data_IF_152301908131
#
_entry.id   IF_152301908131
#
_cell.length_a   1.000
_cell.length_b   1.000
_cell.length_c   1.000
_cell.angle_alpha   90.00
_cell.angle_beta   90.00
_cell.angle_gamma   90.00
#
_symmetry.space_group_name_H-M   'P 1'
#
loop_
_entity.id
_entity.type
_entity.pdbx_description
1 polymer ?
#
# COMPACT_ATOMS: atom_id res chain seq x y z
N UNK A 1 -24.64 -3.96 10.23
CA UNK A 1 -25.18 -2.37 10.29
C UNK A 1 -26.01 -1.97 9.75
N UNK A 2 -26.58 -1.14 9.74
CA UNK A 2 -27.12 -0.26 8.16
C UNK A 2 -26.11 0.83 8.01
N UNK A 3 -25.13 0.62 6.92
CA UNK A 3 -24.98 1.89 6.20
C UNK A 3 -25.52 2.96 5.88
N UNK A 4 -25.45 3.96 6.10
CA UNK A 4 -26.34 4.93 6.06
C UNK A 4 -27.18 5.08 4.98
N UNK A 5 -27.96 4.70 5.00
CA UNK A 5 -28.94 4.85 2.99
C UNK A 5 -28.89 6.11 2.39
N UNK A 6 -27.81 6.76 1.50
CA UNK A 6 -27.73 7.88 0.97
C UNK A 6 -27.02 8.39 1.04
N UNK A 7 -25.78 8.49 2.28
CA UNK A 7 -24.74 9.61 2.19
C UNK A 7 -23.46 9.11 2.82
N UNK A 8 -22.65 9.79 1.43
CA UNK A 8 -21.18 9.77 2.04
C UNK A 8 -20.77 9.68 3.30
N UNK A 9 -19.93 9.28 4.27
CA UNK A 9 -19.24 9.22 5.46
C UNK A 9 -17.38 8.67 5.44
N UNK A 10 -17.09 9.21 6.36
CA UNK A 10 -15.77 8.55 6.70
C UNK A 10 -15.50 7.06 6.05
N UNK A 11 -16.24 6.05 6.85
CA UNK A 11 -16.31 4.91 6.39
C UNK A 11 -15.55 4.44 5.07
N UNK A 12 -16.74 5.36 3.76
CA UNK A 12 -16.75 5.47 2.88
C UNK A 12 -14.80 5.77 1.75
N UNK A 13 -14.26 5.89 2.51
CA UNK A 13 -12.94 6.59 2.46
C UNK A 13 -11.77 5.64 3.14
N UNK A 14 -12.21 4.78 4.05
CA UNK A 14 -11.18 4.38 5.05
C UNK A 14 -10.55 2.88 4.61
N UNK A 15 -10.95 2.55 3.48
CA UNK A 15 -10.37 1.38 2.97
C UNK A 15 -11.00 0.24 3.23
N UNK A 16 -10.95 -1.13 3.30
CA UNK A 16 -11.93 -2.64 3.59
C UNK A 16 -13.58 -2.34 2.68
N UNK A 17 -13.90 -3.54 3.56
CA UNK A 17 -15.30 -3.59 2.36
C UNK A 17 -16.28 -2.72 2.57
N UNK A 18 -16.07 -1.32 2.90
CA UNK A 18 -17.29 -0.31 2.53
C UNK A 18 -16.90 0.54 1.56
N UNK A 19 -15.72 0.91 1.94
CA UNK A 19 -14.87 1.45 0.41
C UNK A 19 -15.20 0.36 -0.76
N UNK A 20 -14.61 -0.83 -0.84
CA UNK A 20 -14.77 -1.42 -1.66
C UNK A 20 -16.09 -1.68 -2.58
N UNK A 21 -17.20 -1.86 -1.65
CA UNK A 21 -18.72 -1.20 -2.09
C UNK A 21 -18.36 -0.57 -3.05
N UNK A 22 -18.81 0.90 -2.29
CA UNK A 22 -18.18 2.14 -3.01
C UNK A 22 -17.77 1.99 -4.32
N UNK A 23 -16.25 1.84 -4.48
CA UNK A 23 -16.17 2.12 -5.88
C UNK A 23 -16.52 0.79 -6.91
N UNK A 24 -16.66 -0.33 -6.44
CA UNK A 24 -17.73 -1.07 -7.50
C UNK A 24 -18.95 -1.20 -7.55
N UNK A 25 -20.04 -0.27 -6.63
CA UNK A 25 -21.47 0.13 -6.83
C UNK A 25 -21.55 1.12 -7.75
N UNK A 26 -20.70 1.95 -7.42
CA UNK A 26 -20.80 3.55 -7.92
C UNK A 26 -20.00 3.49 -9.26
N UNK A 27 -18.58 3.63 -8.93
CA UNK A 27 -17.36 4.31 -9.58
C UNK A 27 -17.06 3.49 -10.56
N UNK A 28 -17.05 2.04 -10.58
CA UNK A 28 -16.84 0.85 -11.72
C UNK A 28 -18.18 0.71 -12.78
N UNK A 29 -19.41 1.16 -12.46
CA UNK A 29 -20.94 0.61 -13.01
C UNK A 29 -21.00 2.00 -13.73
N UNK A 30 -20.12 2.83 -13.36
CA UNK A 30 -19.93 3.98 -14.58
C UNK A 30 -18.70 4.29 -15.28
N UNK A 31 -17.84 4.10 -14.84
CA UNK A 31 -16.69 3.76 -16.04
C UNK A 31 -16.13 2.94 -16.18
N UNK A 32 -16.70 1.85 -16.03
CA UNK A 32 -15.77 0.47 -16.30
C UNK A 32 -16.33 0.09 -17.71
N UNK A 33 -15.85 -1.07 -18.18
CA UNK A 33 -16.05 -1.45 -19.61
C UNK A 33 -14.86 -0.95 -20.97
N UNK A 34 -13.98 -0.38 -20.56
CA UNK A 34 -13.39 0.41 -21.07
C UNK A 34 -12.15 -0.74 -21.86
N UNK A 35 -12.51 -1.48 -23.10
CA UNK A 35 -11.73 -2.52 -23.73
C UNK A 35 -9.98 -2.04 -24.14
N UNK A 36 -9.57 -0.42 -24.01
CA UNK A 36 -8.30 0.21 -23.95
C UNK A 36 -6.97 -0.43 -22.99
N UNK A 37 -7.69 -1.00 -21.81
CA UNK A 37 -6.87 -1.10 -20.81
C UNK A 37 -6.65 -2.69 -20.88
N UNK A 38 -5.02 -3.00 -20.78
CA UNK A 38 -4.88 -4.48 -20.14
C UNK A 38 -5.21 -4.69 -18.62
N UNK A 39 -4.77 -3.67 -17.82
CA UNK A 39 -5.44 -3.95 -16.19
C UNK A 39 -6.33 -2.82 -16.59
N UNK A 40 -7.79 -3.53 -16.31
CA UNK A 40 -8.78 -1.90 -16.15
C UNK A 40 -9.32 -1.66 -14.97
N UNK A 41 -10.11 -0.74 -14.84
CA UNK A 41 -10.63 -0.40 -14.17
C UNK A 41 -11.47 -1.26 -12.86
N UNK A 42 -11.98 -2.60 -13.76
CA UNK A 42 -12.48 -3.49 -12.44
C UNK A 42 -11.81 -4.67 -12.06
N UNK A 43 -10.42 -4.68 -12.56
CA UNK A 43 -9.35 -5.53 -11.84
C UNK A 43 -9.15 -4.80 -10.52
N UNK A 44 -9.61 -3.84 -9.72
CA UNK A 44 -8.99 -3.25 -8.46
C UNK A 44 -7.81 -3.36 -8.38
N UNK A 45 -7.10 -3.29 -9.09
CA UNK A 45 -5.41 -3.29 -8.90
C UNK A 45 -4.72 -1.53 -8.11
N UNK A 46 -3.79 -1.77 -7.62
CA UNK A 46 -3.02 -0.46 -7.40
C UNK A 46 -2.88 0.56 -8.12
N UNK A 47 -2.92 0.18 -9.71
CA UNK A 47 -2.97 0.97 -10.64
C UNK A 47 -3.60 0.33 -11.88
N UNK A 48 -3.58 1.21 -13.10
CA UNK A 48 -4.21 0.48 -14.16
C UNK A 48 -2.99 0.38 -15.34
N UNK A 49 -3.18 0.00 -16.21
CA UNK A 49 -1.97 -0.29 -17.77
C UNK A 49 -2.62 -0.18 -18.64
N UNK A 50 -2.61 0.43 -19.97
CA UNK A 50 -2.84 1.01 -21.21
C UNK A 50 -1.17 0.18 -21.89
N UNK A 51 -1.33 -0.72 -22.45
CA UNK A 51 -0.55 -1.43 -23.52
C UNK A 51 0.66 -1.31 -22.23
N UNK A 52 2.20 -0.51 -22.65
CA UNK A 52 3.21 -0.98 -21.47
C UNK A 52 3.44 0.26 -20.53
N UNK A 53 2.36 1.38 -20.15
CA UNK A 53 2.36 2.01 -19.42
C UNK A 53 1.36 1.93 -18.35
N UNK A 54 1.55 1.72 -16.92
CA UNK A 54 1.13 2.45 -15.52
C UNK A 54 0.88 3.44 -15.23
N UNK A 55 -0.55 3.99 -15.25
CA UNK A 55 -1.78 4.87 -14.40
C UNK A 55 -1.98 4.34 -13.26
N UNK A 56 -1.32 5.95 -12.67
CA UNK A 56 -2.32 5.94 -10.93
C UNK A 56 -2.42 7.57 -10.63
N UNK A 57 -3.82 7.67 -9.99
CA UNK A 57 -4.23 8.84 -9.59
C UNK A 57 -4.58 8.61 -8.20
N UNK A 58 -3.74 9.36 -7.57
CA UNK A 58 -3.73 9.06 -5.65
C UNK A 58 -3.61 10.52 -5.29
N UNK A 59 -4.91 10.66 -4.31
CA UNK A 59 -5.04 11.85 -3.49
C UNK A 59 -5.02 11.50 -1.61
N UNK A 60 -4.37 12.43 -0.92
CA UNK A 60 -4.02 12.38 0.22
C UNK A 60 -4.16 13.73 1.24
N UNK A 61 -5.07 13.01 2.22
CA UNK A 61 -5.60 14.44 2.82
C UNK A 61 -5.66 14.09 4.16
N UNK A 62 -4.26 13.70 5.15
CA UNK A 62 -3.69 12.88 6.11
C UNK A 62 -4.11 14.56 7.49
N UNK A 63 -4.62 14.08 8.21
CA UNK A 63 -4.42 15.00 9.11
C UNK A 63 -3.93 14.65 10.63
N UNK A 64 -3.07 15.39 11.10
CA UNK A 64 -2.22 16.57 10.93
C UNK A 64 -1.42 16.24 9.68
N UNK A 65 -1.07 17.24 8.66
CA UNK A 65 -0.47 17.33 7.64
C UNK A 65 0.62 17.37 7.43
N UNK A 66 1.66 17.51 9.05
CA UNK A 66 3.19 17.09 9.39
C UNK A 66 2.72 16.03 10.21
N UNK A 67 3.28 15.26 10.16
CA UNK A 67 3.55 14.02 11.52
C UNK A 67 4.91 13.59 12.04
N UNK A 68 5.23 12.62 12.41
CA UNK A 68 6.29 12.30 13.36
C UNK A 68 6.76 10.90 11.96
N UNK A 69 7.87 11.40 11.53
CA UNK A 69 8.43 10.83 10.49
C UNK A 69 8.17 11.16 9.15
N UNK A 70 6.68 12.22 9.17
CA UNK A 70 6.58 12.57 7.66
C UNK A 70 5.71 14.07 7.54
N UNK A 71 5.28 13.62 6.43
CA UNK A 71 4.15 14.87 6.23
C UNK A 71 3.31 14.70 4.73
N UNK A 72 2.25 15.47 4.61
CA UNK A 72 2.13 14.81 3.35
C UNK A 72 2.24 15.19 2.28
N UNK A 73 3.58 15.97 2.16
CA UNK A 73 4.01 15.80 1.24
C UNK A 73 4.98 15.02 0.63
N UNK A 74 5.63 14.01 1.60
CA UNK A 74 6.12 12.89 1.36
C UNK A 74 5.48 11.70 0.79
N UNK A 75 4.39 11.45 1.60
CA UNK A 75 3.36 10.75 1.15
C UNK A 75 2.86 10.99 0.63
N UNK A 76 2.25 11.62 -0.25
CA UNK A 76 1.36 11.77 -1.81
C UNK A 76 2.31 11.54 -2.41
N UNK A 77 3.94 12.00 -2.52
CA UNK A 77 4.63 11.20 -3.52
C UNK A 77 4.96 9.67 -3.58
N UNK A 78 5.33 8.99 -1.89
CA UNK A 78 5.54 7.92 -1.98
C UNK A 78 4.13 7.39 -2.15
N UNK A 79 3.26 7.22 -1.61
CA UNK A 79 2.01 6.82 -2.32
C UNK A 79 2.08 6.04 -3.78
N UNK A 80 1.96 7.26 -4.61
CA UNK A 80 1.74 7.38 -5.66
C UNK A 80 2.93 6.37 -6.48
N UNK A 81 4.16 6.58 -6.10
CA UNK A 81 5.26 5.93 -6.40
C UNK A 81 5.19 4.62 -5.90
N UNK A 82 4.97 3.89 -5.36
CA UNK A 82 4.49 2.76 -4.38
C UNK A 82 3.77 1.74 -5.09
N UNK A 83 2.30 2.79 -5.55
CA UNK A 83 1.64 2.23 -6.43
C UNK A 83 1.48 1.73 -7.98
N UNK A 84 2.38 2.05 -8.45
CA UNK A 84 3.13 2.29 -9.46
C UNK A 84 4.05 0.72 -9.27
N UNK A 85 4.86 1.05 -8.56
CA UNK A 85 6.05 0.23 -8.44
C UNK A 85 5.68 -1.77 -7.97
N UNK A 86 4.43 -1.34 -7.43
CA UNK A 86 4.06 -2.90 -7.06
C UNK A 86 3.46 -3.82 -8.47
N UNK A 87 3.18 -3.51 -9.79
CA UNK A 87 2.76 -3.79 -10.41
C UNK A 87 4.41 -3.92 -11.68
N UNK A 88 5.01 -4.00 -10.72
CA UNK A 88 6.99 -4.09 -11.17
C UNK A 88 7.41 -2.88 -12.54
N UNK A 89 6.26 -1.77 -12.51
CA UNK A 89 6.58 -0.67 -13.37
C UNK A 89 7.52 0.29 -12.93
N UNK A 90 8.80 0.88 -13.43
CA UNK A 90 9.36 1.90 -13.02
C UNK A 90 8.37 2.89 -12.93
N UNK A 91 8.36 3.76 -11.34
CA UNK A 91 7.69 5.41 -11.84
C UNK A 91 8.72 6.15 -12.73
N UNK A 92 7.86 7.15 -13.99
CA UNK A 92 8.67 8.14 -14.61
C UNK A 92 8.35 9.42 -14.24
N UNK A 93 7.41 9.53 -14.41
CA UNK A 93 6.83 10.87 -13.97
C UNK A 93 5.82 11.76 -13.18
N UNK A 94 5.93 12.73 -12.77
CA UNK A 94 4.12 12.82 -11.78
C UNK A 94 4.13 14.20 -12.14
N UNK A 95 2.38 14.55 -11.87
CA UNK A 95 1.39 15.30 -12.23
C UNK A 95 1.28 15.71 -10.78
N UNK A 96 0.93 16.70 -10.46
CA UNK A 96 0.45 17.35 -8.65
C UNK A 96 -0.63 18.62 -8.56
N UNK A 97 -1.66 18.12 -8.36
CA UNK A 97 -2.69 19.23 -8.45
C UNK A 97 -2.70 19.64 -6.90
N UNK A 98 -2.46 20.60 -6.29
CA UNK A 98 -3.05 21.39 -4.66
C UNK A 98 -4.29 21.96 -4.63
N UNK A 99 -5.27 21.11 -3.69
CA UNK A 99 -6.64 22.09 -2.75
C UNK A 99 -5.84 23.04 -1.70
N UNK A 100 -5.58 24.06 -1.98
CA UNK A 100 -5.39 24.42 -0.59
C UNK A 100 -6.06 25.26 0.58
N UNK A 101 -6.32 25.63 1.67
CA UNK A 101 -7.15 26.20 2.42
C UNK A 101 -6.20 26.95 2.83
N UNK A 102 -7.70 28.51 2.48
CA UNK A 102 -7.40 29.44 2.86
C UNK A 102 -6.98 30.01 4.79
N UNK A 103 -5.81 30.64 4.62
CA UNK A 103 -5.02 30.39 6.14
C UNK A 103 -4.12 29.66 6.61
N UNK A 104 -3.61 28.32 5.68
CA UNK A 104 -2.04 27.97 5.92
C UNK A 104 -1.08 28.77 5.05
N UNK A 105 -0.04 28.58 5.97
CA UNK A 105 0.47 29.29 5.93
C UNK A 105 1.94 29.25 4.57
N UNK A 106 2.31 30.29 4.10
CA UNK A 106 3.38 30.16 2.95
C UNK A 106 4.71 29.18 3.40
N UNK A 107 5.21 29.48 4.62
CA UNK A 107 6.57 28.60 5.16
C UNK A 107 5.73 27.39 5.33
N UNK A 108 4.54 26.60 6.11
CA UNK A 108 4.46 25.19 5.31
C UNK A 108 3.91 24.76 4.29
N UNK A 109 3.60 25.29 3.67
CA UNK A 109 3.36 25.22 1.87
C UNK A 109 4.73 25.32 1.45
N UNK A 110 5.91 25.88 1.98
CA UNK A 110 6.98 25.66 1.64
C UNK A 110 7.77 24.63 2.14
N UNK A 111 7.23 24.15 3.44
CA UNK A 111 7.94 23.01 4.02
C UNK A 111 7.42 21.55 2.93
N UNK A 112 6.17 21.37 3.01
CA UNK A 112 5.86 20.48 1.78
C UNK A 112 6.28 20.46 0.97
N UNK A 113 6.84 21.26 0.19
CA UNK A 113 7.23 21.09 -1.52
C UNK A 113 8.34 21.03 -1.37
N UNK A 114 9.18 21.17 -0.31
CA UNK A 114 10.66 20.81 0.11
C UNK A 114 10.86 19.34 0.57
N UNK A 115 9.67 18.42 0.93
CA UNK A 115 9.68 17.59 1.42
C UNK A 115 9.13 16.59 -0.01
N UNK A 116 8.20 17.36 -0.62
CA UNK A 116 7.88 16.49 -1.94
C UNK A 116 9.18 16.85 -3.05
N UNK A 117 9.91 17.49 -3.06
CA UNK A 117 11.45 17.39 -3.98
C UNK A 117 11.76 16.55 -3.85
N UNK A 118 12.01 16.49 -2.42
CA UNK A 118 13.07 15.46 -1.44
C UNK A 118 12.80 13.82 -1.78
N UNK A 119 11.54 13.73 -1.32
CA UNK A 119 11.00 12.41 -1.69
C UNK A 119 10.83 12.00 -3.47
N UNK A 120 10.85 12.89 -4.46
CA UNK A 120 11.12 12.96 -5.86
C UNK A 120 12.44 12.37 -6.35
N UNK A 121 13.10 12.76 -5.31
CA UNK A 121 14.51 12.90 -5.56
C UNK A 121 15.02 11.39 -5.19
N UNK A 122 14.58 10.90 -4.17
CA UNK A 122 14.22 9.76 -3.59
C UNK A 122 14.11 8.59 -4.40
N UNK A 123 12.99 9.00 -5.01
CA UNK A 123 12.51 7.78 -5.91
C UNK A 123 12.75 8.06 -7.31
N UNK A 124 13.39 9.15 -8.11
CA UNK A 124 14.22 9.45 -8.87
C UNK A 124 13.42 9.83 -10.04
N UNK A 125 12.01 10.26 -9.68
CA UNK A 125 10.91 10.88 -10.58
C UNK A 125 10.80 12.35 -10.39
N UNK A 126 10.14 13.39 -11.44
CA UNK A 126 9.81 14.34 -11.69
C UNK A 126 8.20 15.18 -11.68
N UNK A 127 7.51 15.91 -10.41
CA UNK A 127 6.35 16.44 -11.19
C UNK A 127 6.96 17.35 -12.30
N UNK A 128 5.55 17.08 -13.46
CA UNK A 128 6.23 17.56 -14.64
C UNK A 128 5.27 18.99 -14.73
N UNK A 129 4.11 18.94 -14.54
CA UNK A 129 2.93 19.58 -14.15
C UNK A 129 2.05 19.60 -13.25
N UNK A 130 0.97 20.33 -13.17
CA UNK A 130 -0.40 20.48 -11.79
C UNK A 130 -0.92 21.54 -12.10
N UNK A 131 -1.80 21.49 -10.74
CA UNK A 131 -2.83 22.70 -10.96
C UNK A 131 -3.03 23.27 -9.72
N UNK A 132 -3.28 24.52 -8.95
CA UNK A 132 -3.58 24.99 -8.24
C UNK A 132 -5.15 25.45 -7.68
N UNK A 133 -5.92 25.08 -6.79
CA UNK A 133 -6.54 25.65 -6.04
C UNK A 133 -6.84 25.90 -4.58
N UNK A 134 -7.53 27.17 -4.06
CA UNK A 134 -7.21 27.66 -3.15
C UNK A 134 -9.45 27.16 -2.62
N UNK A 135 -9.14 27.27 -1.12
CA UNK A 135 -10.78 27.12 -0.84
C UNK A 135 -11.00 27.81 0.47
N UNK A 136 -12.38 28.33 0.73
CA UNK A 136 -12.36 28.54 1.94
C UNK A 136 -11.78 27.81 3.28
N UNK A 137 -11.64 28.80 4.25
CA UNK A 137 -11.24 28.05 5.33
C UNK A 137 -12.53 27.34 6.49
N UNK A 138 -11.48 26.08 6.53
CA UNK A 138 -12.62 25.30 7.67
C UNK A 138 -13.14 23.93 6.81
N UNK A 139 -12.79 24.34 5.84
CA UNK A 139 -13.45 23.25 4.70
C UNK A 139 -12.14 21.70 4.60
N UNK A 140 -10.65 21.72 5.03
CA UNK A 140 -9.97 20.73 4.41
C UNK A 140 -9.62 20.78 5.98
N UNK A 141 -8.46 21.13 6.52
CA UNK A 141 -8.04 21.34 7.61
C UNK A 141 -6.62 21.52 7.03
N UNK A 142 -5.99 21.98 5.81
CA UNK A 142 -4.76 22.32 5.76
C UNK A 142 -5.00 22.53 4.12
N UNK A 143 -4.58 21.09 3.29
CA UNK A 143 -4.51 21.07 2.21
C UNK A 143 -5.05 19.71 1.44
N UNK A 144 -5.28 19.35 0.20
CA UNK A 144 -5.32 18.01 -0.10
C UNK A 144 -4.11 18.30 -1.17
N UNK A 145 -3.22 16.92 -1.47
CA UNK A 145 -2.46 16.91 -2.61
C UNK A 145 -3.05 15.61 -3.70
N UNK A 146 -3.04 15.99 -4.73
CA UNK A 146 -3.71 14.69 -5.70
C UNK A 146 -2.15 14.40 -6.61
N UNK A 147 -2.06 13.87 -6.39
CA UNK A 147 -0.84 13.11 -7.54
C UNK A 147 -1.39 12.01 -8.38
N UNK A 148 -0.79 12.49 -9.61
CA UNK A 148 -0.77 11.30 -11.19
C UNK A 148 -0.04 10.76 -11.04
N UNK A 149 0.46 9.75 -11.69
CA UNK A 149 1.78 9.50 -12.13
C UNK A 149 1.75 8.54 -13.52
N UNK A 150 2.53 8.43 -14.04
CA UNK A 150 2.97 6.79 -15.13
C UNK A 150 4.44 6.45 -15.02
N UNK A 151 4.68 5.21 -15.11
CA UNK A 151 5.28 4.31 -14.67
C UNK A 151 5.69 3.90 -16.24
N UNK A 152 6.79 2.90 -16.49
CA UNK A 152 6.93 2.20 -17.56
C UNK A 152 7.06 0.63 -17.19
N UNK A 153 7.43 -0.27 -17.93
CA UNK A 153 7.74 -1.65 -18.44
C UNK A 153 9.34 -1.85 -18.25
N UNK A 154 9.62 -2.40 -17.52
CA UNK A 154 11.25 -2.60 -17.37
C UNK A 154 11.72 -4.22 -17.26
N UNK A 155 12.73 -4.04 -17.94
CA UNK A 155 13.98 -5.50 -17.85
C UNK A 155 13.84 -5.80 -16.24
N UNK A 156 13.74 -5.40 -15.82
CA UNK A 156 14.26 -6.02 -14.32
C UNK A 156 12.31 -7.03 -14.11
N UNK A 157 11.30 -6.25 -14.41
CA UNK A 157 10.07 -7.28 -14.71
C UNK A 157 10.20 -8.03 -15.05
N UNK A 158 10.90 -8.13 -16.66
CA UNK A 158 11.12 -9.14 -17.41
C UNK A 158 11.75 -10.37 -17.24
N UNK A 159 12.74 -9.75 -16.29
CA UNK A 159 13.69 -10.68 -15.36
C UNK A 159 13.15 -11.78 -14.59
N UNK A 160 11.97 -11.01 -13.57
CA UNK A 160 11.22 -11.69 -12.82
C UNK A 160 10.40 -12.30 -13.36
N UNK A 161 9.47 -11.96 -14.39
CA UNK A 161 8.77 -12.73 -14.63
C UNK A 161 9.06 -14.26 -15.20
N UNK A 162 10.35 -13.83 -16.19
CA UNK A 162 10.84 -15.17 -16.51
C UNK A 162 11.38 -15.69 -15.43
N UNK A 163 11.73 -15.69 -14.35
CA UNK A 163 12.04 -16.38 -13.15
C UNK A 163 10.99 -17.30 -12.50
N UNK A 164 9.37 -16.60 -12.49
CA UNK A 164 8.48 -16.97 -12.39
C UNK A 164 8.02 -18.22 -13.63
N UNK A 165 8.32 -18.15 -14.78
CA UNK A 165 7.84 -18.98 -15.83
C UNK A 165 8.71 -20.43 -15.62
N UNK A 166 10.04 -20.02 -15.53
CA UNK A 166 10.67 -21.49 -14.74
C UNK A 166 10.18 -22.70 -13.68
N UNK A 167 9.67 -21.88 -12.85
CA UNK A 167 8.70 -22.74 -11.71
C UNK A 167 7.02 -22.79 -12.25
N UNK A 168 6.65 -22.33 -13.64
CA UNK A 168 5.42 -21.88 -13.48
C UNK A 168 5.36 -21.92 -14.98
N UNK A 169 5.26 -23.05 -15.38
CA UNK A 169 4.97 -23.53 -17.34
C UNK A 169 4.00 -22.44 -17.69
N UNK A 170 2.66 -22.32 -17.00
CA UNK A 170 1.65 -22.13 -17.47
C UNK A 170 1.11 -20.33 -17.16
N UNK A 171 2.13 -19.55 -16.29
CA UNK A 171 2.21 -18.73 -16.01
C UNK A 171 2.30 -17.38 -17.43
N UNK A 172 0.97 -17.04 -17.33
CA UNK A 172 0.91 -15.76 -18.45
C UNK A 172 1.12 -14.42 -18.61
N UNK A 173 0.82 -14.03 -17.11
CA UNK A 173 0.63 -12.73 -16.91
C UNK A 173 1.87 -11.88 -17.68
N UNK A 174 1.83 -10.22 -18.10
CA UNK A 174 2.88 -9.79 -18.23
C UNK A 174 3.03 -9.01 -16.92
N UNK A 175 2.34 -8.43 -16.06
CA UNK A 175 2.75 -7.65 -14.92
C UNK A 175 2.59 -8.74 -13.52
N UNK A 176 3.08 -8.22 -12.29
CA UNK A 176 2.63 -8.04 -10.93
C UNK A 176 1.40 -7.88 -10.88
N UNK A 177 0.42 -8.45 -9.77
CA UNK A 177 -1.15 -8.46 -10.39
C UNK A 177 -1.18 -9.01 -8.57
N UNK A 178 -2.61 -8.75 -8.21
CA UNK A 178 -3.14 -9.41 -6.73
C UNK A 178 -3.26 -10.86 -6.78
N UNK A 179 -4.24 -11.03 -8.09
CA UNK A 179 -4.46 -12.33 -9.06
C UNK A 179 -3.74 -13.51 -9.57
N UNK A 180 -2.08 -13.06 -9.07
CA UNK A 180 -1.29 -13.80 -10.03
C UNK A 180 -0.67 -15.22 -8.62
N UNK A 181 -1.13 -14.67 -7.22
CA UNK A 181 -0.85 -15.44 -6.20
C UNK A 181 -1.55 -17.13 -6.34
N UNK A 182 -0.70 -17.86 -6.28
CA UNK A 182 -0.74 -19.58 -6.54
C UNK A 182 -0.64 -20.15 -5.28
N UNK A 183 -1.14 -21.36 -4.89
CA UNK A 183 -0.79 -21.79 -4.06
C UNK A 183 0.69 -22.84 -3.69
N UNK A 184 1.12 -22.60 -2.33
CA UNK A 184 2.52 -23.19 -2.29
C UNK A 184 3.39 -21.92 -2.32
N UNK A 185 2.78 -20.53 -2.98
CA UNK A 185 3.71 -19.34 -2.81
C UNK A 185 3.49 -19.18 -1.56
N UNK A 186 5.30 -18.48 -0.91
CA UNK A 186 5.19 -17.86 0.14
C UNK A 186 4.85 -16.42 0.09
N UNK A 187 4.10 -15.79 1.27
CA UNK A 187 3.78 -14.61 2.06
C UNK A 187 5.27 -14.14 2.45
N UNK A 188 5.51 -12.82 2.11
CA UNK A 188 6.96 -11.72 2.08
C UNK A 188 6.17 -10.57 3.08
N UNK A 189 6.66 -10.18 3.88
CA UNK A 189 6.40 -8.79 4.34
C UNK A 189 7.94 -8.05 4.44
N UNK A 190 7.55 -6.84 4.09
CA UNK A 190 9.38 -6.11 4.15
C UNK A 190 9.21 -5.80 5.17
N UNK A 191 8.59 -5.54 6.33
CA UNK A 191 9.08 -4.96 7.57
C UNK A 191 8.37 -5.00 8.71
N UNK A 192 8.50 -3.68 9.73
CA UNK A 192 7.38 -4.33 10.39
C UNK A 192 6.11 -3.33 10.32
N UNK A 193 5.13 -3.79 11.03
CA UNK A 193 3.29 -3.15 10.68
C UNK A 193 2.96 -2.31 11.72
N UNK A 194 2.50 -0.95 11.34
CA UNK A 194 1.38 -0.45 12.47
C UNK A 194 1.93 0.73 12.43
N UNK A 195 3.58 0.71 11.92
CA UNK A 195 4.10 2.71 12.37
C UNK A 195 3.30 3.55 12.12
N UNK A 196 3.08 3.24 10.27
CA UNK A 196 2.43 4.88 10.06
C UNK A 196 1.36 5.60 10.37
N UNK A 197 0.36 4.24 10.61
CA UNK A 197 -1.00 4.52 11.24
C UNK A 197 -0.99 5.20 12.58
N UNK A 198 -0.16 4.44 13.16
CA UNK A 198 0.11 4.97 15.23
C UNK A 198 0.57 6.70 14.83
N UNK A 199 1.50 6.44 14.09
CA UNK A 199 2.47 7.81 14.11
C UNK A 199 1.38 8.97 14.02
N UNK A 200 0.71 8.69 12.61
CA UNK A 200 -0.64 9.95 12.54
C UNK A 200 -1.54 10.01 13.66
N UNK A 201 -2.10 8.63 14.09
CA UNK A 201 -2.94 8.75 15.40
C UNK A 201 -2.37 9.38 16.60
N UNK A 202 -0.99 9.14 17.01
CA UNK A 202 -0.15 9.92 17.88
C UNK A 202 -0.69 11.34 17.66
N UNK A 203 -0.59 12.36 16.49
CA UNK A 203 0.00 13.16 15.97
C UNK A 203 -1.69 14.07 16.36
N UNK A 204 -2.50 12.86 16.02
CA UNK A 204 -4.03 13.84 16.03
C UNK A 204 -4.28 13.82 17.30
N UNK A 205 -4.73 13.27 17.90
CA UNK A 205 -4.97 13.05 19.59
C UNK A 205 -3.94 13.35 20.35
N UNK A 206 -2.96 14.04 20.08
CA UNK A 206 -1.95 15.08 20.99
C UNK A 206 -1.09 13.17 21.94
N UNK A 207 -0.95 12.43 21.88
CA UNK A 207 -0.71 10.94 22.42
C UNK A 207 0.40 11.02 22.56
N UNK A 208 1.24 10.72 23.79
CA UNK A 208 2.54 10.68 23.75
C UNK A 208 2.39 9.17 24.13
N UNK A 209 2.82 7.86 23.53
CA UNK A 209 3.27 6.66 23.73
C UNK A 209 4.45 6.62 24.33
N UNK A 210 4.66 7.53 24.83
CA UNK A 210 6.27 7.54 25.69
C UNK A 210 7.63 6.88 24.83
N UNK A 211 7.13 6.67 23.23
CA UNK A 211 7.88 6.15 22.51
C UNK A 211 8.33 7.03 21.41
N UNK A 212 9.31 6.72 20.37
CA UNK A 212 9.77 7.29 19.19
C UNK A 212 9.23 6.30 17.59
N UNK A 213 7.44 6.16 18.05
CA UNK A 213 6.69 5.79 17.24
C UNK A 213 6.81 6.92 15.88
N UNK A 214 7.00 6.53 15.12
CA UNK A 214 7.75 7.46 13.66
C UNK A 214 6.98 6.34 12.47
N UNK A 215 6.41 7.13 11.53
CA UNK A 215 5.48 6.70 10.24
C UNK A 215 7.07 6.22 9.35
N UNK A 216 6.67 5.00 9.00
CA UNK A 216 7.78 4.43 7.62
C UNK A 216 7.32 5.03 6.25
N UNK A 217 7.05 6.12 5.89
CA UNK A 217 6.65 6.31 5.02
C UNK A 217 7.41 6.73 4.01
N UNK A 218 7.81 5.92 3.03
CA UNK A 218 9.33 6.25 1.86
C UNK A 218 8.91 5.40 0.50
N UNK A 219 9.31 5.98 -0.85
CA UNK A 219 9.16 5.67 -1.62
C UNK A 219 10.09 4.05 -2.02
N UNK A 220 9.48 3.48 -2.34
CA UNK A 220 10.03 1.66 -2.70
C UNK A 220 10.38 1.20 -3.82
N UNK A 221 10.64 2.38 -4.79
CA UNK A 221 10.20 1.92 -6.00
C UNK A 221 12.13 1.75 -6.64
N UNK A 222 12.90 1.65 -5.58
CA UNK A 222 14.41 1.24 -6.17
C UNK A 222 14.80 -0.57 -5.68
N UNK A 223 13.72 -0.45 -4.50
CA UNK A 223 14.04 -1.54 -3.80
C UNK A 223 13.41 -2.82 -4.70
N UNK A 224 11.85 -2.26 -4.83
CA UNK A 224 11.12 -3.17 -5.68
C UNK A 224 12.17 -3.64 -7.02
N UNK A 225 12.61 -2.65 -7.86
CA UNK A 225 13.38 -3.17 -9.03
C UNK A 225 14.27 -3.57 -8.49
N UNK A 226 15.08 -3.33 -7.22
CA UNK A 226 16.66 -4.46 -7.33
C UNK A 226 15.96 -5.76 -7.25
N UNK A 227 14.63 -5.97 -6.29
CA UNK A 227 14.14 -7.31 -6.26
C UNK A 227 13.84 -8.30 -7.12
N UNK A 228 12.94 -7.61 -7.99
CA UNK A 228 12.88 -7.88 -9.62
C UNK A 228 13.76 -8.54 -10.49
N UNK A 229 15.58 -7.74 -11.10
CA UNK A 229 16.20 -7.79 -11.24
C UNK A 229 17.24 -8.39 -10.83
N UNK A 230 17.46 -8.67 -9.25
CA UNK A 230 18.48 -9.10 -8.96
C UNK A 230 18.17 -10.63 -8.60
N UNK A 231 16.60 -10.60 -7.50
CA UNK A 231 16.22 -12.12 -7.29
C UNK A 231 15.35 -12.78 -7.99
N UNK A 232 13.90 -12.15 -8.41
CA UNK A 232 12.44 -12.83 -9.52
C UNK A 232 12.07 -13.70 -8.49
N UNK A 233 11.27 -14.11 -9.34
CA UNK A 233 10.25 -15.05 -8.83
C UNK A 233 8.96 -14.38 -7.88
N UNK A 234 8.57 -13.21 -7.87
CA UNK A 234 7.85 -12.72 -7.08
C UNK A 234 6.78 -12.57 -8.25
N UNK A 235 5.43 -12.22 -7.86
CA UNK A 235 4.17 -12.98 -7.99
C UNK A 235 3.07 -12.05 -8.46
N UNK A 236 3.04 -11.58 -7.08
CA UNK A 236 1.84 -10.50 -6.04
C UNK A 236 2.91 -9.75 -5.60
N UNK A 237 2.82 -8.52 -5.83
CA UNK A 237 3.11 -7.22 -4.47
C UNK A 237 1.41 -6.33 -4.44
N UNK A 238 1.53 -5.94 -2.96
CA UNK A 238 0.91 -4.60 -2.65
C UNK A 238 1.48 -3.50 -1.37
N UNK A 239 1.70 -2.51 -1.60
CA UNK A 239 1.35 -1.89 -0.32
C UNK A 239 0.51 -1.93 0.44
N UNK A 240 0.40 -2.46 2.01
CA UNK A 240 -0.39 -2.71 2.76
C UNK A 240 -1.10 -1.44 3.57
N UNK A 241 -1.69 -0.27 2.93
CA UNK A 241 -1.90 1.25 3.29
C UNK A 241 -3.55 1.20 3.99
N UNK A 242 -4.50 2.01 3.37
CA UNK A 242 -5.35 1.74 4.15
C UNK A 242 -6.01 0.16 4.24
N UNK A 243 -6.63 -0.12 5.44
CA UNK A 243 -6.97 -1.10 6.35
C UNK A 243 -6.06 -2.20 6.43
N UNK A 244 -4.28 -1.90 6.47
CA UNK A 244 -3.54 -2.68 6.71
C UNK A 244 -2.74 -3.51 5.56
N UNK A 245 -2.45 -4.66 7.12
CA UNK A 245 -2.21 -5.85 6.13
C UNK A 245 -2.93 -6.91 6.07
N UNK A 246 -4.21 -6.58 6.76
CA UNK A 246 -5.52 -7.66 6.80
C UNK A 246 -6.08 -7.44 5.31
N UNK A 247 -6.39 -6.15 4.70
CA UNK A 247 -7.05 -5.68 3.39
C UNK A 247 -6.01 -6.08 2.52
N UNK A 248 -4.45 -6.17 2.69
CA UNK A 248 -4.42 -6.34 1.46
C UNK A 248 -4.02 -7.90 1.19
N UNK A 249 -3.88 -8.58 2.36
CA UNK A 249 -3.73 -10.35 2.36
C UNK A 249 -5.35 -10.62 1.77
N UNK A 250 -6.35 -9.71 2.22
CA UNK A 250 -7.55 -10.47 1.72
C UNK A 250 -7.94 -10.15 0.39
N UNK A 251 -7.20 -9.21 -0.35
CA UNK A 251 -7.26 -8.75 -1.94
C UNK A 251 -6.44 -9.76 -2.48
N UNK A 252 -5.18 -10.86 -2.09
CA UNK A 252 -5.00 -11.40 -2.69
C UNK A 252 -5.29 -12.75 -2.46
N UNK A 253 -6.19 -12.93 -1.62
CA UNK A 253 -7.14 -14.08 -1.58
C UNK A 253 -8.24 -14.36 -2.21
N UNK A 254 -9.02 -12.84 -2.39
CA UNK A 254 -10.00 -12.82 -3.29
C UNK A 254 -9.81 -12.83 -4.85
N UNK A 255 -8.89 -12.20 -4.97
CA UNK A 255 -8.23 -11.95 -6.74
C UNK A 255 -7.71 -12.92 -7.31
N UNK A 256 -6.94 -13.87 -6.20
CA UNK A 256 -5.68 -15.21 -6.66
C UNK A 256 -7.36 -16.65 -6.21
N UNK A 257 -8.07 -16.10 -5.94
CA UNK A 257 -9.30 -17.30 -5.43
C UNK A 257 -8.19 -19.00 -4.81
N UNK A 258 -7.66 -18.21 -3.79
CA UNK A 258 -6.59 -19.00 -2.59
C UNK A 258 -7.17 -18.44 -1.56
N UNK A 259 -6.89 -19.52 -0.58
CA UNK A 259 -6.59 -18.89 0.91
C UNK A 259 -5.03 -18.80 1.24
N UNK A 260 -5.01 -17.79 2.10
CA UNK A 260 -3.41 -17.16 2.97
C UNK A 260 -3.53 -17.29 4.20
N UNK A 261 -2.50 -18.64 4.65
CA UNK A 261 -2.20 -18.68 5.69
C UNK A 261 -1.18 -17.92 6.46
N UNK A 262 -1.12 -17.24 7.49
CA UNK A 262 -0.11 -16.56 8.02
C UNK A 262 0.41 -16.71 9.59
N UNK A 263 1.16 -16.53 10.05
CA UNK A 263 1.91 -17.47 11.24
C UNK A 263 2.08 -15.94 12.55
N UNK A 264 1.33 -16.25 13.44
CA UNK A 264 1.36 -14.60 14.16
C UNK A 264 2.76 -14.53 14.98
N UNK A 265 3.48 -15.55 15.68
CA UNK A 265 4.84 -15.34 15.79
C UNK A 265 6.26 -15.15 14.57
N UNK A 266 5.38 -14.47 13.15
CA UNK A 266 6.70 -14.24 11.54
C UNK A 266 6.19 -13.19 11.70
N UNK A 267 4.93 -12.42 12.25
CA UNK A 267 4.66 -10.99 11.94
C UNK A 267 5.50 -10.34 12.53
N UNK A 268 6.29 -9.31 11.98
CA UNK A 268 7.15 -8.34 12.71
C UNK A 268 6.84 -7.32 12.97
N UNK A 269 6.13 -7.14 14.25
CA UNK A 269 5.47 -5.52 14.83
C UNK A 269 6.55 -5.29 15.87
N UNK A 270 6.80 -4.06 16.12
CA UNK A 270 7.99 -3.17 17.44
C UNK A 270 6.65 -3.88 18.51
N UNK A 271 7.66 -3.34 19.71
CA UNK A 271 7.01 -4.01 21.50
C UNK A 271 5.89 -2.49 21.08
N UNK A 272 6.62 -1.18 20.93
CA UNK A 272 5.85 0.02 21.20
C UNK A 272 4.44 0.09 20.41
N UNK A 273 4.77 -0.53 18.94
CA UNK A 273 3.72 -0.61 18.18
C UNK A 273 2.40 -1.26 18.83
N UNK A 274 3.00 -2.34 19.51
CA UNK A 274 2.12 -3.77 19.53
C UNK A 274 1.82 -2.77 21.01
N UNK A 275 2.26 -2.65 21.68
CA UNK A 275 1.82 -1.73 23.17
C UNK A 275 0.90 -0.55 23.20
N UNK A 276 0.80 0.33 22.37
CA UNK A 276 0.15 1.09 21.83
C UNK A 276 -1.14 0.84 21.34
N UNK A 277 -1.27 -0.37 20.11
CA UNK A 277 -2.59 -0.81 19.80
C UNK A 277 -3.15 -1.89 20.86
N UNK A 278 -2.22 -2.43 21.73
CA UNK A 278 -3.51 -2.87 22.55
C UNK A 278 -4.01 -2.08 23.74
N UNK A 279 -3.42 -1.14 24.12
CA UNK A 279 -4.26 -0.36 24.79
C UNK A 279 -5.36 0.65 24.30
N UNK A 280 -5.00 0.93 23.39
CA UNK A 280 -6.30 1.22 22.08
C UNK A 280 -7.04 0.70 21.26
N UNK A 281 -7.07 -0.80 22.20
CA UNK A 281 -7.75 -1.73 21.44
C UNK A 281 -7.73 -2.08 20.34
N UNK A 282 -7.07 -1.99 19.12
CA UNK A 282 -6.64 -1.64 17.80
C UNK A 282 -5.97 -3.24 17.45
N UNK A 283 -6.59 -3.65 16.38
CA UNK A 283 -5.40 -4.55 15.54
C UNK A 283 -4.53 -4.01 14.63
N UNK A 284 -3.19 -4.53 15.10
CA UNK A 284 -2.01 -3.81 14.41
C UNK A 284 -2.05 -4.53 12.67
N UNK A 285 -2.93 -5.51 12.37
CA UNK A 285 -2.94 -5.98 11.07
C UNK A 285 -4.43 -5.27 10.40
N UNK A 286 -4.80 -4.51 10.88
CA UNK A 286 -5.43 -2.95 10.00
C UNK A 286 -5.26 -2.08 9.87
N UNK A 287 -4.16 -2.20 10.61
CA UNK A 287 -3.03 -0.64 10.85
C UNK A 287 -2.52 -0.10 10.01
N UNK A 288 -2.52 1.32 8.94
CA UNK A 288 -2.02 1.29 7.65
C UNK A 288 -0.52 1.46 7.64
N UNK A 289 0.15 0.99 6.70
CA UNK A 289 1.73 1.43 6.67
C UNK A 289 1.74 2.28 5.17
N UNK A 290 2.68 2.83 5.25
CA UNK A 290 3.21 3.84 3.70
C UNK A 290 4.53 3.75 3.13
N UNK A 291 5.27 2.37 3.79
CA UNK A 291 6.77 2.44 3.77
C UNK A 291 7.34 0.47 3.63
N UNK A 292 5.69 -0.19 3.77
CA UNK A 292 6.15 -1.85 3.32
C UNK A 292 5.56 -1.96 2.30
N UNK A 293 5.77 -3.60 1.93
CA UNK A 293 5.43 -4.20 0.84
C UNK A 293 5.15 -5.51 0.75
N UNK A 294 4.03 -6.13 0.86
CA UNK A 294 3.36 -7.62 1.17
C UNK A 294 3.84 -8.33 -0.45
N UNK A 295 4.29 -9.72 -0.60
CA UNK A 295 5.03 -9.86 -1.43
C UNK A 295 4.61 -11.06 -1.49
N UNK A 296 3.94 -11.43 -2.93
CA UNK A 296 3.68 -13.05 -3.33
C UNK A 296 4.82 -13.88 -3.97
N UNK A 297 5.61 -14.79 -3.83
CA UNK A 297 6.59 -15.16 -4.50
C UNK A 297 6.89 -16.50 -4.00
N UNK A 298 6.68 -16.91 -5.38
CA UNK A 298 7.40 -18.46 -5.73
C UNK A 298 8.49 -19.37 -4.41
N UNK A 299 8.00 -20.28 -4.16
CA UNK A 299 8.50 -21.41 -2.82
C UNK A 299 9.80 -21.74 -3.23
N UNK A 300 10.34 -21.30 -3.96
CA UNK A 300 11.51 -21.73 -4.62
C UNK A 300 12.69 -20.67 -4.32
N UNK A 301 12.24 -19.32 -4.69
CA UNK A 301 12.64 -18.27 -4.15
C UNK A 301 12.46 -17.08 -2.98
N UNK A 302 11.56 -17.54 -1.85
CA UNK A 302 11.40 -17.58 -0.82
C UNK A 302 12.59 -17.01 0.12
N UNK A 303 13.04 -17.99 -0.03
CA UNK A 303 14.25 -17.62 1.26
C UNK A 303 15.77 -16.46 0.63
N UNK A 304 15.74 -16.89 -0.97
CA UNK A 304 16.80 -16.07 -1.43
C UNK A 304 16.53 -14.64 -1.16
N UNK A 305 15.05 -13.91 -1.70
CA UNK A 305 13.82 -13.17 -1.60
C UNK A 305 14.97 -12.13 -0.13
N UNK A 306 14.09 -12.93 1.43
CA UNK A 306 14.58 -12.71 2.21
C UNK A 306 15.71 -12.53 2.92
N UNK A 307 16.74 -13.45 2.37
CA UNK A 307 17.83 -12.73 2.51
C UNK A 307 18.61 -11.51 1.78
N UNK A 308 18.23 -11.63 0.48
CA UNK A 308 18.19 -10.08 -0.37
C UNK A 308 17.68 -8.74 0.41
N UNK A 309 16.71 -8.96 0.76
CA UNK A 309 15.24 -7.65 1.57
C UNK A 309 16.17 -7.07 2.92
N UNK A 310 16.53 -8.57 3.92
CA UNK A 310 17.74 -7.99 4.91
C UNK A 310 18.75 -7.27 5.23
N UNK A 311 19.62 -7.01 3.26
CA UNK A 311 20.61 -6.82 3.46
C UNK A 311 20.55 -5.36 3.24
N UNK A 312 19.05 -4.65 2.67
CA UNK A 312 18.90 -3.41 2.16
C UNK A 312 17.91 -2.99 3.67
N UNK A 313 18.02 -1.55 4.06
CA UNK A 313 17.71 -0.58 5.13
C UNK A 313 15.83 -0.81 5.09
N UNK A 314 15.50 -1.20 4.16
CA UNK A 314 13.79 -0.99 4.33
C UNK A 314 13.46 -1.96 4.79
N UNK A 315 14.08 -3.86 4.30
CA UNK A 315 13.84 -5.16 4.05
C UNK A 315 14.83 -5.68 5.76
N UNK A 316 15.29 -4.71 6.54
CA UNK A 316 16.29 -5.45 7.74
C UNK A 316 15.30 -6.24 8.51
N UNK A 317 13.91 -5.54 8.92
CA UNK A 317 12.69 -6.76 9.51
C UNK A 317 12.39 -7.66 8.67
N UNK A 318 12.71 -7.69 7.64
CA UNK A 318 11.38 -8.66 6.70
C UNK A 318 11.40 -10.09 7.15
N UNK A 319 10.68 -10.65 6.69
CA UNK A 319 9.99 -11.83 7.44
C UNK A 319 9.38 -12.99 6.63
N UNK A 320 9.03 -13.92 5.59
CA UNK A 320 8.11 -15.02 5.51
C UNK A 320 7.09 -14.97 6.37
N UNK A 321 5.99 -14.69 6.21
CA UNK A 321 4.64 -14.63 7.38
C UNK A 321 4.31 -15.59 7.02
N UNK A 322 3.61 -16.29 5.50
CA UNK A 322 3.01 -17.29 5.63
C UNK A 322 3.06 -17.65 4.22
N UNK A 323 1.78 -18.43 3.63
CA UNK A 323 1.80 -18.87 2.17
C UNK A 323 0.34 -18.83 1.86
N UNK A 324 0.55 -18.83 0.53
CA UNK A 324 -0.96 -19.10 0.02
C UNK A 324 -1.66 -20.42 -0.13
N UNK A 325 -2.64 -21.55 -0.29
CA UNK A 325 -3.09 -22.41 0.09
C UNK A 325 -4.60 -22.74 -0.42
N UNK A 326 -4.53 -24.01 -1.05
CA UNK A 326 -5.65 -24.46 -1.78
C UNK A 326 -6.76 -24.99 -0.80
N UNK A 327 -6.21 -25.21 0.57
CA UNK A 327 -7.37 -26.06 2.00
C UNK A 327 -8.46 -25.43 2.14
N UNK A 328 -8.27 -23.67 2.12
CA UNK A 328 -9.55 -22.82 2.58
C UNK A 328 -9.34 -21.50 1.24
N UNK A 329 -10.32 -20.74 1.94
CA UNK A 329 -10.58 -19.72 1.07
C UNK A 329 -10.52 -18.59 1.64
N UNK A 330 -10.13 -17.54 1.92
CA UNK A 330 -10.36 -16.02 2.65
C UNK A 330 -8.82 -16.00 3.13
N UNK A 331 -8.59 -15.46 4.40
CA UNK A 331 -7.05 -15.77 5.37
C UNK A 331 -7.41 -15.70 6.44
N UNK A 332 -6.73 -16.53 7.25
CA UNK A 332 -6.29 -17.42 8.56
C UNK A 332 -5.27 -16.79 9.09
N UNK A 333 -4.75 -16.43 10.34
CA UNK A 333 -4.13 -16.68 10.84
C UNK A 333 -3.86 -17.83 11.90
N UNK A 334 -2.75 -18.63 12.13
CA UNK A 334 -2.43 -19.48 12.87
C UNK A 334 -1.53 -18.75 14.00
N UNK A 335 -2.30 -19.40 15.12
CA UNK A 335 -1.72 -18.22 16.50
C UNK A 335 -0.52 -19.11 17.07
N UNK A 336 0.20 -18.64 17.76
CA UNK A 336 1.44 -18.95 18.77
C UNK A 336 1.19 -19.91 19.78
N UNK A 337 -0.14 -20.58 20.24
CA UNK A 337 -0.99 -21.37 21.13
C UNK A 337 -1.44 -22.43 19.88
N UNK A 338 -1.09 -22.92 18.45
CA UNK A 338 -1.87 -23.31 17.31
C UNK A 338 -2.93 -23.48 16.90
N UNK A 339 -3.96 -22.75 17.46
CA UNK A 339 -5.24 -22.32 17.10
C UNK A 339 -5.38 -21.64 15.64
N UNK A 340 -6.25 -21.74 15.01
CA UNK A 340 -6.47 -20.79 13.63
C UNK A 340 -7.69 -19.75 13.89
N UNK A 341 -7.33 -18.43 13.21
CA UNK A 341 -7.97 -16.94 13.48
C UNK A 341 -8.37 -16.65 12.32
N UNK A 342 -9.53 -16.77 11.88
CA UNK A 342 -10.18 -15.78 10.85
C UNK A 342 -9.62 -14.06 10.18
N UNK A 343 -8.54 -14.18 9.84
CA UNK A 343 -8.50 -12.39 9.50
C UNK A 343 -9.84 -11.89 8.03
N UNK A 344 -10.97 -11.08 8.67
CA UNK A 344 -11.16 -10.60 7.90
C UNK A 344 -11.02 -9.52 7.14
N UNK A 345 -11.19 -9.12 6.11
CA UNK A 345 -11.36 -7.75 5.63
C UNK A 345 -11.96 -6.85 6.48
N UNK A 346 -11.39 -5.95 6.73
CA UNK A 346 -11.67 -4.92 7.56
C UNK A 346 -13.11 -4.17 6.95
N UNK A 347 -13.94 -3.30 8.25
CA UNK A 347 -14.86 -2.68 7.52
C UNK A 347 -14.74 -1.00 6.71
N UNK A 348 -13.23 -0.97 7.95
CA UNK A 348 -12.55 0.43 7.47
C UNK A 348 -11.70 0.71 8.61
N UNK A 349 -10.48 1.42 8.22
CA UNK A 349 -9.45 1.81 8.81
C UNK A 349 -9.99 2.23 10.68
N UNK A 350 -9.12 2.04 11.22
CA UNK A 350 -9.15 1.94 12.65
C UNK A 350 -8.66 3.45 13.48
N UNK A 351 -7.97 4.09 12.16
CA UNK A 351 -6.92 5.65 12.22
C UNK A 351 -7.71 6.40 11.03
N UNK A 352 -8.94 7.41 11.25
CA UNK A 352 -9.05 7.71 10.11
C UNK A 352 -8.50 8.92 9.91
N UNK A 353 -7.92 9.13 8.41
CA UNK A 353 -7.54 9.99 7.85
C UNK A 353 -5.78 10.08 7.99
N UNK A 354 -5.47 8.56 7.82
CA UNK A 354 -3.87 8.75 7.45
C UNK A 354 -3.16 8.55 6.38
N UNK A 355 -4.15 9.07 5.21
CA UNK A 355 -3.30 9.16 4.02
C UNK A 355 -4.09 10.21 3.19
#
# INVERSE_FOLDING_TARGET
MNASKGVITMLHGAGGTVMHELVKNYIVKYFGGFSGAEIPLEALDDAAVVGDIVLKSDSHAVKPIFFPGGDIGRLAVSGTVNDIAVLGAEPYALTCGFILEEGLSLSDFERILASMKQTCQEAGVGIITGDTKVVEKGNLGGCVVNISGIGKRTEALEKNLNVVKRFRSDFKARWILDSNLKPGDKIVLSGTIGDHGLAVLSAQEGLSFGSSIRSDVKPLNRLIQRMLGEVGGITAMKDPTRGGLADALNEFSEKSNVGVLIYEDKIPIRNDVRAACEMLGIDPLEVGNEGKIVIGVVKEKAEELLEFLRTTEEGKEAQIIGEATNAFTGVAMQTVVGGKRIIPRPVGDPVPRIC
#
